data_IF_525103800386
#
_entry.id   IF_525103800386
#
_cell.length_a   1.000
_cell.length_b   1.000
_cell.length_c   1.000
_cell.angle_alpha   90.00
_cell.angle_beta   90.00
_cell.angle_gamma   90.00
#
_symmetry.space_group_name_H-M   'P 1'
#
loop_
_entity.id
_entity.type
_entity.pdbx_description
1 polymer ?
#
# COMPACT_ATOMS: atom_id res chain seq x y z
N UNK A 1 20.27 -13.34 -12.47
CA UNK A 1 19.42 -13.51 -11.38
C UNK A 1 19.38 -12.26 -10.43
N UNK A 2 20.97 -11.37 -9.91
CA UNK A 2 20.74 -10.61 -8.92
C UNK A 2 20.42 -9.18 -9.78
N UNK A 3 20.84 -9.04 -10.97
CA UNK A 3 21.09 -7.44 -12.04
C UNK A 3 19.91 -7.28 -11.96
N UNK A 4 18.82 -8.53 -11.74
CA UNK A 4 17.29 -8.00 -12.52
C UNK A 4 16.54 -7.91 -10.95
N UNK A 5 16.70 -8.34 -9.57
CA UNK A 5 16.69 -8.01 -8.69
C UNK A 5 16.76 -6.60 -8.42
N UNK A 6 18.44 -6.21 -8.53
CA UNK A 6 19.32 -4.85 -8.15
C UNK A 6 17.97 -3.59 -9.30
N UNK A 7 17.67 -4.18 -10.43
CA UNK A 7 17.07 -3.39 -11.22
C UNK A 7 15.79 -3.21 -11.01
N UNK A 8 15.27 -3.83 -10.15
CA UNK A 8 13.83 -3.84 -9.63
C UNK A 8 13.86 -2.91 -8.33
N UNK A 9 14.35 -2.97 -7.50
CA UNK A 9 14.91 -2.28 -6.10
C UNK A 9 15.20 -0.77 -6.07
N UNK A 10 16.60 -0.52 -7.39
CA UNK A 10 16.63 0.71 -7.77
C UNK A 10 15.62 1.64 -8.55
N UNK A 11 14.56 1.14 -9.86
CA UNK A 11 13.62 2.01 -9.69
C UNK A 11 12.73 2.01 -8.90
N UNK A 12 12.26 1.43 -7.56
CA UNK A 12 11.47 1.58 -6.65
C UNK A 12 12.08 2.50 -5.80
N UNK A 13 13.04 2.46 -5.94
CA UNK A 13 14.02 3.42 -4.62
C UNK A 13 14.21 4.89 -5.49
N UNK A 14 14.21 4.82 -6.72
CA UNK A 14 14.19 6.34 -7.61
C UNK A 14 12.98 7.26 -7.52
N UNK A 15 12.01 6.24 -7.40
CA UNK A 15 10.74 6.62 -7.73
C UNK A 15 9.85 6.87 -6.12
N UNK A 16 10.55 6.22 -5.15
CA UNK A 16 9.77 6.56 -3.45
C UNK A 16 10.97 7.15 -2.46
N UNK A 17 11.90 7.88 -3.15
CA UNK A 17 13.29 8.25 -2.72
C UNK A 17 12.85 10.29 -2.68
N UNK A 18 12.80 10.50 -1.69
CA UNK A 18 12.42 12.25 -1.78
C UNK A 18 13.77 12.72 -1.95
N UNK A 19 13.60 13.48 -3.74
CA UNK A 19 14.40 14.53 -4.27
C UNK A 19 13.90 15.85 -4.47
N UNK A 20 15.29 16.72 -4.15
CA UNK A 20 15.21 18.03 -3.98
C UNK A 20 14.42 18.70 -4.81
N UNK A 21 13.87 18.15 -6.02
CA UNK A 21 12.68 18.84 -7.32
C UNK A 21 12.08 17.88 -7.42
N UNK A 22 11.43 17.02 -6.64
CA UNK A 22 10.06 15.69 -7.13
C UNK A 22 9.74 15.32 -5.56
N UNK A 23 8.47 15.63 -5.98
CA UNK A 23 7.75 14.97 -4.83
C UNK A 23 7.74 13.07 -4.87
N UNK A 24 7.88 12.57 -3.76
CA UNK A 24 8.37 11.50 -3.64
C UNK A 24 7.01 10.63 -4.59
N UNK A 25 6.97 9.72 -5.30
CA UNK A 25 5.94 8.81 -5.39
C UNK A 25 5.41 8.06 -3.91
N UNK A 26 4.23 7.73 -4.00
CA UNK A 26 3.56 6.85 -3.18
C UNK A 26 4.71 5.52 -2.95
N UNK A 27 4.31 4.59 -2.11
CA UNK A 27 4.95 3.21 -2.28
C UNK A 27 3.85 2.41 -2.92
N UNK A 28 2.37 2.79 -3.21
CA UNK A 28 1.54 2.03 -4.11
C UNK A 28 2.09 2.24 -5.23
N UNK A 29 1.84 3.37 -5.28
CA UNK A 29 2.00 3.74 -6.81
C UNK A 29 3.00 3.56 -7.62
N UNK A 30 4.12 3.60 -6.83
CA UNK A 30 5.95 2.88 -7.15
C UNK A 30 5.22 1.57 -7.71
N UNK A 31 4.61 0.49 -6.76
CA UNK A 31 4.47 -0.63 -6.80
C UNK A 31 3.14 -0.62 -7.75
N UNK A 32 2.28 -0.10 -8.18
CA UNK A 32 1.63 -0.08 -9.86
C UNK A 32 2.52 -0.24 -10.90
N UNK A 33 3.09 1.45 -10.90
CA UNK A 33 4.12 1.08 -12.14
C UNK A 33 5.19 -0.11 -12.41
N UNK A 34 5.62 -0.96 -11.22
CA UNK A 34 6.56 -1.68 -11.96
C UNK A 34 5.67 -3.27 -11.78
N UNK A 35 4.23 -3.55 -11.95
CA UNK A 35 3.53 -4.34 -12.16
C UNK A 35 3.41 -4.26 -13.46
N UNK A 36 2.79 -2.64 -13.49
CA UNK A 36 2.35 -2.42 -15.15
C UNK A 36 3.88 -2.85 -16.14
N UNK A 37 4.97 -2.17 -15.65
CA UNK A 37 6.13 -2.64 -16.54
C UNK A 37 6.49 -4.52 -16.28
N UNK A 38 5.88 -4.87 -15.81
CA UNK A 38 5.80 -6.91 -15.59
C UNK A 38 5.43 -7.47 -16.56
N UNK A 39 6.65 -8.29 -17.47
CA UNK A 39 6.76 -9.04 -18.39
C UNK A 39 7.20 -8.15 -19.56
N UNK A 40 7.66 -6.73 -19.48
CA UNK A 40 8.07 -5.96 -20.78
C UNK A 40 9.66 -5.41 -20.50
N UNK A 41 9.72 -4.60 -19.38
CA UNK A 41 11.02 -4.17 -18.72
C UNK A 41 11.67 -5.25 -17.58
N UNK A 42 10.57 -5.77 -16.35
CA UNK A 42 10.95 -6.75 -15.34
C UNK A 42 10.39 -8.28 -15.63
N UNK A 43 11.00 -9.00 -15.01
CA UNK A 43 10.57 -10.02 -14.85
C UNK A 43 9.55 -10.43 -13.83
N UNK A 44 8.07 -10.35 -14.20
CA UNK A 44 6.85 -10.32 -12.93
C UNK A 44 7.32 -11.58 -11.98
N UNK A 45 7.66 -12.52 -12.23
CA UNK A 45 7.81 -13.33 -10.63
C UNK A 45 8.64 -12.41 -9.88
N UNK A 46 10.00 -11.93 -10.36
CA UNK A 46 10.50 -11.32 -9.37
C UNK A 46 9.50 -9.66 -9.11
N UNK A 47 8.95 -9.08 -9.56
CA UNK A 47 8.37 -8.21 -9.17
C UNK A 47 7.25 -8.46 -8.14
N UNK A 48 6.64 -9.74 -8.55
CA UNK A 48 5.66 -10.29 -7.41
C UNK A 48 6.13 -10.73 -6.36
N UNK A 49 7.45 -11.13 -6.59
CA UNK A 49 7.96 -11.36 -5.10
C UNK A 49 8.75 -10.09 -4.37
N UNK A 50 8.94 -9.28 -5.07
CA UNK A 50 9.30 -7.98 -4.75
C UNK A 50 8.08 -7.47 -3.89
N UNK A 51 6.87 -7.43 -4.12
CA UNK A 51 5.55 -6.94 -3.77
C UNK A 51 5.69 -7.43 -2.65
N UNK A 52 5.51 -8.87 -2.23
CA UNK A 52 5.37 -9.76 -1.18
C UNK A 52 5.76 -9.05 0.21
N UNK A 53 7.09 -8.50 -0.09
CA UNK A 53 8.36 -7.79 0.70
C UNK A 53 8.45 -6.51 1.12
N UNK A 54 7.32 -5.66 0.33
CA UNK A 54 7.15 -4.56 0.98
C UNK A 54 5.67 -3.88 1.27
N UNK A 55 6.07 -3.17 2.27
CA UNK A 55 5.00 -2.86 3.58
C UNK A 55 4.49 -0.83 2.57
N UNK A 56 3.98 -1.16 1.72
CA UNK A 56 3.18 -0.14 0.68
C UNK A 56 2.24 0.95 1.73
N UNK A 57 1.39 -0.04 2.83
CA UNK A 57 0.90 0.69 3.99
C UNK A 57 1.06 0.18 4.90
N UNK A 58 2.26 1.17 5.89
CA UNK A 58 2.86 1.09 7.02
C UNK A 58 1.65 1.33 7.84
N UNK A 59 2.12 0.09 8.92
CA UNK A 59 1.41 0.27 10.38
C UNK A 59 1.29 1.14 11.05
N UNK A 60 -0.15 1.95 11.40
CA UNK A 60 0.10 2.85 11.84
C UNK A 60 -0.56 4.67 10.76
N UNK A 61 -0.35 3.93 9.88
CA UNK A 61 -1.00 4.83 8.23
C UNK A 61 -2.38 5.26 8.28
N UNK A 62 -2.73 6.91 8.46
CA UNK A 62 -4.34 7.07 7.95
C UNK A 62 -4.32 6.79 6.89
N UNK A 63 -5.67 6.06 6.03
CA UNK A 63 -6.28 5.99 4.70
C UNK A 63 -7.53 6.19 4.85
N UNK A 64 -8.14 6.86 3.65
CA UNK A 64 -9.65 7.07 2.89
C UNK A 64 -9.61 5.92 2.38
N UNK A 65 -10.95 5.15 2.72
CA UNK A 65 -11.38 4.50 2.38
C UNK A 65 -12.48 4.57 0.84
N UNK A 66 -12.76 3.81 0.27
CA UNK A 66 -13.92 3.77 -0.88
C UNK A 66 -15.15 4.12 -0.77
N UNK A 67 -15.37 3.61 0.87
CA UNK A 67 -17.04 4.09 0.90
C UNK A 67 -17.02 5.39 1.92
N UNK A 68 -15.61 6.50 1.93
CA UNK A 68 -15.53 7.70 2.23
C UNK A 68 -15.42 7.18 3.89
N UNK A 69 -15.01 6.43 4.70
CA UNK A 69 -14.55 6.54 5.89
C UNK A 69 -13.08 6.60 5.82
N UNK A 70 -12.69 7.45 7.04
CA UNK A 70 -11.32 7.13 7.62
C UNK A 70 -10.69 6.21 8.20
N UNK A 71 -9.63 5.40 8.19
CA UNK A 71 -9.03 4.44 9.03
C UNK A 71 -7.81 4.74 9.35
N UNK A 72 -6.95 3.67 10.51
CA UNK A 72 -6.13 3.57 10.62
C UNK A 72 -5.41 1.96 10.13
N UNK A 73 -3.93 1.72 9.45
CA UNK A 73 -3.79 0.11 9.62
C UNK A 73 -3.32 0.26 10.94
N UNK A 74 -3.82 -0.92 11.00
CA UNK A 74 -3.61 -1.83 12.90
C UNK A 74 -2.22 -3.38 12.22
N UNK A 75 -2.71 -3.80 11.28
CA UNK A 75 -1.33 -5.16 10.71
C UNK A 75 -1.64 -5.25 9.16
N UNK A 76 -0.85 -5.90 8.57
CA UNK A 76 -0.83 -5.94 6.98
C UNK A 76 -0.68 -7.70 6.78
N UNK A 77 -1.61 -8.04 5.95
CA UNK A 77 -1.94 -9.36 5.74
C UNK A 77 -0.56 -9.58 4.68
N UNK A 78 0.04 -11.08 4.93
CA UNK A 78 1.06 -11.88 4.40
C UNK A 78 0.63 -11.99 3.28
N UNK A 79 0.88 -11.78 2.03
CA UNK A 79 0.99 -12.11 0.51
C UNK A 79 0.21 -10.68 -0.12
N UNK A 80 -0.58 -10.34 0.98
CA UNK A 80 -1.71 -9.17 -0.05
C UNK A 80 -1.10 -7.57 0.98
N UNK A 81 -0.29 -6.94 0.17
CA UNK A 81 0.03 -5.91 0.76
C UNK A 81 -0.83 -4.65 0.28
N UNK A 82 -1.76 -4.81 -0.61
CA UNK A 82 -2.53 -3.54 -1.14
C UNK A 82 -3.97 -4.05 -0.02
N UNK A 83 -3.53 -4.90 0.86
CA UNK A 83 -5.40 -5.58 1.81
C UNK A 83 -4.32 -5.60 3.46
N UNK A 84 -4.37 -4.59 4.14
CA UNK A 84 -4.17 -4.34 5.11
C UNK A 84 -5.42 -5.00 6.04
N UNK A 85 -5.66 -4.58 7.51
CA UNK A 85 -6.20 -5.06 8.35
C UNK A 85 -6.04 -3.54 8.89
N UNK A 86 -7.38 -2.42 8.89
CA UNK A 86 -7.50 -1.18 9.45
C UNK A 86 -8.86 -1.01 10.15
N UNK A 87 -8.73 -0.17 10.89
CA UNK A 87 -9.55 0.09 12.11
C UNK A 87 -9.99 1.67 11.65
N UNK A 88 -11.73 1.88 11.63
CA UNK A 88 -12.17 2.44 11.35
C UNK A 88 -12.40 3.69 12.62
N UNK A 89 -12.05 4.71 11.75
CA UNK A 89 -12.21 6.05 13.10
C UNK A 89 -13.92 6.36 13.11
N UNK A 90 -14.06 6.78 14.54
CA UNK A 90 -15.49 6.57 14.66
C UNK A 90 -16.13 7.97 14.10
N UNK A 91 -17.56 7.90 13.50
CA UNK A 91 -18.21 9.04 13.52
C UNK A 91 -18.42 10.04 14.36
N UNK A 92 -19.08 10.89 14.66
CA UNK A 92 -19.71 12.23 15.23
C UNK A 92 -21.38 10.65 16.03
N UNK A 93 -21.91 10.93 14.97
CA UNK A 93 -23.15 9.77 15.44
C UNK A 93 -23.19 8.95 16.21
N UNK A 94 -21.91 8.09 16.45
CA UNK A 94 -21.92 6.82 17.13
C UNK A 94 -20.22 6.71 17.92
N UNK A 95 -20.82 7.57 18.75
CA UNK A 95 -19.86 7.56 19.85
C UNK A 95 -20.68 6.38 21.16
N UNK A 96 -20.36 4.83 20.34
CA UNK A 96 -20.06 3.38 20.50
C UNK A 96 -18.76 2.81 20.17
N UNK A 97 -18.30 2.93 22.01
CA UNK A 97 -16.67 2.61 22.12
C UNK A 97 -16.35 1.07 21.30
N UNK A 98 -16.93 0.90 20.45
CA UNK A 98 -16.57 0.20 19.98
C UNK A 98 -15.63 0.25 18.22
N UNK A 99 -14.35 0.12 18.09
CA UNK A 99 -13.55 0.68 16.85
C UNK A 99 -14.37 -0.34 16.48
N UNK A 100 -14.82 -0.61 14.75
CA UNK A 100 -14.67 -1.29 13.72
C UNK A 100 -13.51 -1.64 13.25
N UNK A 101 -12.67 -3.31 13.23
CA UNK A 101 -11.67 -3.89 12.39
C UNK A 101 -12.17 -4.13 11.34
N UNK A 102 -11.46 -4.07 9.70
CA UNK A 102 -12.04 -4.49 8.90
C UNK A 102 -10.70 -5.56 8.40
N UNK A 103 -10.81 -6.70 7.96
CA UNK A 103 -9.42 -6.89 7.04
C UNK A 103 -10.07 -6.72 5.79
N UNK A 104 -9.60 -6.32 5.22
CA UNK A 104 -9.62 -6.02 3.69
C UNK A 104 -9.13 -7.11 2.86
N UNK A 105 -8.28 -8.23 2.67
CA UNK A 105 -8.38 -9.37 2.35
C UNK A 105 -9.48 -9.99 2.54
N UNK A 106 -10.34 -9.83 3.27
CA UNK A 106 -11.77 -10.72 3.17
C UNK A 106 -12.95 -9.83 2.33
N UNK A 107 -12.74 -8.63 3.15
CA UNK A 107 -13.76 -7.47 2.56
C UNK A 107 -13.51 -7.09 1.04
N UNK A 108 -13.77 -7.60 0.21
CA UNK A 108 -13.06 -7.47 -1.08
C UNK A 108 -13.81 -6.03 -1.96
N UNK A 109 -15.09 -5.30 -1.51
CA UNK A 109 -15.52 -4.54 -2.03
C UNK A 109 -15.29 -2.99 -1.47
N UNK A 110 -14.29 -3.24 -0.57
CA UNK A 110 -13.60 -1.40 -0.28
C UNK A 110 -12.26 -1.74 -0.66
N UNK A 111 -11.87 -0.50 -1.05
CA UNK A 111 -10.41 -0.72 -0.95
C UNK A 111 -10.22 0.67 -0.56
N UNK A 112 -8.41 1.14 -0.41
CA UNK A 112 -7.52 2.30 -0.20
C UNK A 112 -7.66 2.72 -1.16
N UNK A 113 -8.54 4.43 -1.08
CA UNK A 113 -8.41 5.37 -1.79
C UNK A 113 -7.40 6.22 -1.98
N UNK A 114 -7.32 6.16 -0.86
CA UNK A 114 -6.23 7.80 -0.34
C UNK A 114 -5.11 7.62 0.65
N UNK A 115 -3.68 7.53 0.84
CA UNK A 115 -3.03 7.63 2.23
C UNK A 115 -2.97 9.31 2.76
N UNK A 116 -3.37 9.45 4.03
CA UNK A 116 -3.60 10.56 4.56
C UNK A 116 -2.70 11.31 5.45
N UNK A 117 -1.52 10.77 5.42
CA UNK A 117 -0.16 11.04 6.28
C UNK A 117 1.31 11.30 5.72
N UNK A 118 0.72 11.78 4.14
CA UNK A 118 2.14 12.07 3.69
C UNK A 118 1.74 13.25 3.08
#
# INVERSE_FOLDING_TARGET
LFSRIVAITDTYDAMTSNRVYRSKVSNAQALEFLVGMGNFHYDSDLVKTFMKHINIYPVGSIVKLSNGQKAIIIDNNKGAPTRPVVRIFPTVEGIKNNFEEIDLQKKLNIIITEVCDE
#
